data_IF_076827439928
#
_entry.id   IF_076827439928
#
_cell.length_a   1.000
_cell.length_b   1.000
_cell.length_c   1.000
_cell.angle_alpha   90.00
_cell.angle_beta   90.00
_cell.angle_gamma   90.00
#
_symmetry.space_group_name_H-M   'P 1'
#
loop_
_entity.id
_entity.type
_entity.pdbx_description
1 polymer ?
#
# COMPACT_ATOMS: atom_id res chain seq x y z
N UNK A 1 -7.76 4.17 -26.72
CA UNK A 1 -8.56 4.72 -26.45
C UNK A 1 -8.86 6.10 -27.14
N UNK A 2 -10.31 6.75 -27.49
CA UNK A 2 -10.17 7.32 -28.27
C UNK A 2 -10.20 9.04 -27.28
N UNK A 3 -9.92 10.16 -27.68
CA UNK A 3 -9.62 11.57 -27.09
C UNK A 3 -10.95 11.80 -26.32
N UNK A 4 -12.17 11.77 -26.90
CA UNK A 4 -13.38 11.90 -25.62
C UNK A 4 -13.47 10.65 -24.68
N UNK A 5 -12.70 9.42 -24.76
CA UNK A 5 -12.76 8.49 -23.72
C UNK A 5 -11.84 8.97 -22.63
N UNK A 6 -10.66 9.45 -23.29
CA UNK A 6 -9.14 9.57 -22.29
C UNK A 6 -10.39 11.39 -21.53
N UNK A 7 -10.71 12.03 -21.65
CA UNK A 7 -11.19 13.49 -20.96
C UNK A 7 -12.35 12.58 -20.13
N UNK A 8 -13.14 11.75 -20.61
CA UNK A 8 -14.03 11.51 -20.05
C UNK A 8 -13.87 10.81 -18.22
N UNK A 9 -12.68 10.06 -19.21
CA UNK A 9 -12.12 8.95 -17.49
C UNK A 9 -11.32 10.11 -16.80
N UNK A 10 -10.76 10.72 -17.08
CA UNK A 10 -10.31 11.88 -16.21
C UNK A 10 -11.66 13.03 -15.66
N UNK A 11 -12.21 13.24 -16.10
CA UNK A 11 -13.26 13.75 -15.33
C UNK A 11 -14.20 12.87 -14.39
N UNK A 12 -14.45 11.61 -14.83
CA UNK A 12 -15.09 10.66 -13.56
C UNK A 12 -13.83 10.80 -12.77
N UNK A 13 -12.50 10.50 -13.06
CA UNK A 13 -11.25 10.92 -11.88
C UNK A 13 -11.60 11.62 -11.19
N UNK A 14 -12.20 12.81 -11.88
CA UNK A 14 -12.46 13.97 -10.45
C UNK A 14 -13.24 13.82 -9.73
N UNK A 15 -14.01 13.52 -10.22
CA UNK A 15 -15.32 13.64 -9.51
C UNK A 15 -14.98 11.96 -8.21
N UNK A 16 -14.79 11.38 -8.60
CA UNK A 16 -14.10 10.10 -7.54
C UNK A 16 -13.52 10.71 -6.37
N UNK A 17 -12.38 11.87 -6.88
CA UNK A 17 -11.21 12.48 -6.13
C UNK A 17 -11.89 13.30 -5.51
N UNK A 18 -13.09 14.21 -5.59
CA UNK A 18 -13.81 15.11 -4.44
C UNK A 18 -13.79 14.51 -3.14
N UNK A 19 -13.64 15.62 -2.21
CA UNK A 19 -13.80 15.30 -0.81
C UNK A 19 -14.63 14.53 -0.19
N UNK A 20 -15.70 14.77 -0.17
CA UNK A 20 -17.51 14.09 -0.23
C UNK A 20 -17.13 12.53 -0.68
N UNK A 21 -17.00 12.18 -2.07
CA UNK A 21 -16.66 10.80 -2.70
C UNK A 21 -15.84 10.26 -1.86
N UNK A 22 -14.94 10.76 -1.52
CA UNK A 22 -13.97 10.20 -0.71
C UNK A 22 -13.90 9.52 0.88
N UNK A 23 -14.73 10.31 1.02
CA UNK A 23 -15.01 10.28 2.14
C UNK A 23 -16.42 9.06 2.25
N UNK A 24 -17.28 9.52 1.87
CA UNK A 24 -18.11 8.07 1.21
C UNK A 24 -17.29 6.98 1.13
N UNK A 25 -16.33 6.54 -0.34
CA UNK A 25 -16.00 5.33 0.11
C UNK A 25 -14.88 4.85 1.09
N UNK A 26 -14.38 6.15 2.05
CA UNK A 26 -13.40 5.69 3.05
C UNK A 26 -14.53 5.04 4.36
N UNK A 27 -15.67 5.11 4.07
CA UNK A 27 -16.93 4.91 5.21
C UNK A 27 -17.73 3.66 5.02
N UNK A 28 -17.63 3.60 4.15
CA UNK A 28 -18.38 2.20 3.18
C UNK A 28 -17.62 1.15 3.19
N UNK A 29 -15.90 1.75 2.52
CA UNK A 29 -15.49 0.17 2.18
C UNK A 29 -14.12 0.02 3.66
N UNK A 30 -14.08 0.86 4.49
CA UNK A 30 -12.97 1.04 5.39
C UNK A 30 -11.64 1.21 4.55
N UNK A 31 -11.16 1.52 3.57
CA UNK A 31 -10.11 2.13 2.96
C UNK A 31 -9.39 3.08 3.66
N UNK A 32 -7.94 3.46 3.47
CA UNK A 32 -7.18 4.71 4.10
C UNK A 32 -7.61 5.77 3.26
N UNK A 33 -7.92 7.02 3.44
CA UNK A 33 -8.49 7.93 2.74
C UNK A 33 -6.73 8.66 1.92
N UNK A 34 -6.80 8.23 0.65
CA UNK A 34 -6.28 9.05 -0.34
C UNK A 34 -6.19 10.35 -0.68
N UNK A 35 -6.90 11.18 0.13
CA UNK A 35 -6.75 12.50 0.18
C UNK A 35 -6.81 13.51 1.40
N UNK A 36 -5.98 13.96 1.61
CA UNK A 36 -5.90 14.79 3.21
C UNK A 36 -7.37 16.08 2.78
N UNK A 37 -7.84 16.60 1.98
CA UNK A 37 -8.92 17.14 2.21
C UNK A 37 -10.00 16.38 2.79
N UNK A 38 -9.94 15.14 2.83
CA UNK A 38 -11.26 14.52 3.44
C UNK A 38 -10.96 13.81 4.71
N UNK A 39 -10.20 14.34 4.94
CA UNK A 39 -10.09 13.70 6.75
C UNK A 39 -10.98 14.35 7.22
N UNK A 40 -11.14 15.73 7.23
CA UNK A 40 -11.89 16.63 8.25
C UNK A 40 -13.06 15.90 8.30
N UNK A 41 -14.05 15.33 7.35
CA UNK A 41 -15.24 14.62 7.05
C UNK A 41 -15.43 13.22 7.96
N UNK A 42 -13.96 12.92 8.45
CA UNK A 42 -14.04 11.64 8.52
C UNK A 42 -13.74 11.52 10.02
N UNK A 43 -13.76 12.91 10.74
CA UNK A 43 -13.80 12.65 11.96
C UNK A 43 -14.85 11.83 13.04
N UNK A 44 -15.94 12.21 12.32
CA UNK A 44 -17.06 11.55 13.42
C UNK A 44 -16.92 9.89 13.27
N UNK A 45 -16.73 9.11 12.24
CA UNK A 45 -16.47 8.11 11.72
C UNK A 45 -15.45 7.55 12.08
N UNK A 46 -13.82 8.10 13.02
CA UNK A 46 -13.02 7.85 13.82
C UNK A 46 -13.65 7.78 15.28
N UNK A 47 -14.02 9.10 15.24
CA UNK A 47 -14.66 9.17 16.74
C UNK A 47 -15.78 7.60 17.37
N UNK A 48 -16.72 7.36 16.59
CA UNK A 48 -17.11 6.08 16.75
C UNK A 48 -16.51 4.74 17.13
N UNK A 49 -15.17 4.52 16.41
CA UNK A 49 -14.09 3.88 16.85
C UNK A 49 -12.86 4.25 16.57
N UNK A 50 -12.26 4.40 17.15
CA UNK A 50 -11.08 4.93 17.12
C UNK A 50 -9.81 4.34 16.66
N UNK A 51 -10.11 2.50 16.25
CA UNK A 51 -9.20 1.83 15.64
C UNK A 51 -9.53 1.87 14.16
N UNK A 52 -10.18 2.46 13.59
CA UNK A 52 -10.65 3.04 12.32
C UNK A 52 -9.47 3.96 11.75
N UNK A 53 -8.90 4.85 12.65
CA UNK A 53 -7.76 5.68 12.42
C UNK A 53 -6.55 5.15 12.15
N UNK A 54 -6.51 4.04 13.09
CA UNK A 54 -4.77 3.59 13.31
C UNK A 54 -3.98 2.73 12.00
N UNK A 55 -4.84 2.44 10.35
CA UNK A 55 -3.97 2.63 9.31
C UNK A 55 -3.80 3.61 8.62
N UNK A 56 -4.76 5.25 8.81
CA UNK A 56 -4.39 6.22 8.52
C UNK A 56 -3.22 7.05 9.27
N UNK A 57 -3.33 6.75 10.51
CA UNK A 57 -2.08 7.12 11.14
C UNK A 57 -0.53 6.29 11.03
N UNK A 58 -0.62 5.03 10.55
CA UNK A 58 0.15 4.56 9.93
C UNK A 58 1.31 4.72 8.46
N UNK A 59 0.01 4.75 7.72
CA UNK A 59 0.09 5.86 6.75
C UNK A 59 1.43 6.90 6.21
N UNK A 60 1.57 7.65 7.67
CA UNK A 60 2.32 8.69 7.47
C UNK A 60 4.06 8.02 7.90
N UNK A 61 4.02 7.12 7.82
CA UNK A 61 5.35 5.72 8.50
C UNK A 61 5.83 5.27 7.77
N UNK A 62 4.82 5.54 6.68
CA UNK A 62 4.58 4.03 5.16
C UNK A 62 5.85 4.67 4.62
N UNK A 63 6.79 3.94 3.70
CA UNK A 63 7.26 4.00 2.44
C UNK A 63 6.88 3.01 1.73
N UNK A 64 7.16 3.96 0.52
CA UNK A 64 6.25 3.04 -0.41
C UNK A 64 7.43 1.83 -0.97
N UNK A 65 6.74 0.86 -1.96
CA UNK A 65 7.47 -0.15 -2.38
C UNK A 65 8.29 0.43 -3.69
N UNK A 66 9.80 -0.74 -4.19
CA UNK A 66 10.53 0.02 -4.95
C UNK A 66 9.83 0.05 -6.31
N UNK A 67 9.46 0.97 -6.60
CA UNK A 67 8.83 1.18 -8.16
C UNK A 67 10.25 0.81 -9.92
N UNK A 68 10.43 -0.96 -9.28
CA UNK A 68 11.64 -1.23 -10.36
C UNK A 68 10.88 -2.50 -10.67
N UNK A 69 10.88 -3.36 -11.58
CA UNK A 69 10.82 -4.08 -12.39
C UNK A 69 11.03 -5.60 -11.35
N UNK A 70 12.16 -5.74 -10.77
CA UNK A 70 12.76 -6.60 -9.87
C UNK A 70 12.09 -6.98 -8.96
N UNK A 71 11.41 -5.85 -8.74
CA UNK A 71 10.63 -6.21 -6.93
C UNK A 71 9.81 -7.15 -6.39
N UNK A 72 9.01 -7.45 -7.39
CA UNK A 72 8.30 -8.44 -7.22
C UNK A 72 8.96 -9.99 -7.12
N UNK A 73 10.68 -9.95 -8.05
CA UNK A 73 11.09 -10.99 -7.68
C UNK A 73 11.66 -11.06 -6.57
N UNK A 74 12.32 -10.15 -6.19
CA UNK A 74 13.34 -9.56 -4.41
C UNK A 74 12.03 -10.24 -3.44
N UNK A 75 10.94 -9.52 -3.71
CA UNK A 75 10.07 -10.03 -2.49
C UNK A 75 9.70 -11.29 -2.21
N UNK A 76 9.86 -12.33 -3.20
CA UNK A 76 9.72 -13.45 -3.11
C UNK A 76 10.63 -14.59 -2.69
N UNK A 77 11.83 -13.89 -3.00
CA UNK A 77 13.46 -14.03 -2.66
C UNK A 77 13.26 -13.84 -1.13
N UNK A 78 13.10 -12.57 -0.45
CA UNK A 78 12.69 -12.02 0.79
C UNK A 78 11.95 -12.99 1.96
N UNK A 79 10.86 -13.51 0.96
CA UNK A 79 9.54 -14.00 1.70
C UNK A 79 10.22 -15.67 1.95
N UNK A 80 10.62 -16.14 0.99
CA UNK A 80 11.55 -17.51 0.62
C UNK A 80 12.49 -17.59 2.10
N UNK A 81 13.93 -16.29 2.56
CA UNK A 81 14.43 -16.59 3.31
C UNK A 81 13.57 -16.32 4.74
N UNK A 82 12.88 -15.70 4.72
CA UNK A 82 11.93 -15.67 6.17
C UNK A 82 11.57 -16.90 6.83
N UNK A 83 11.04 -17.33 5.60
CA UNK A 83 10.06 -19.07 5.46
C UNK A 83 11.87 -19.58 6.32
N UNK A 84 12.86 -19.87 5.77
CA UNK A 84 13.95 -20.53 5.98
C UNK A 84 13.93 -20.49 7.49
N UNK A 85 14.11 -19.02 7.84
CA UNK A 85 14.65 -18.80 8.97
C UNK A 85 13.41 -18.86 10.53
N UNK A 86 12.00 -18.49 10.22
CA UNK A 86 10.96 -18.59 11.21
C UNK A 86 10.85 -20.05 10.84
N UNK A 87 10.77 -21.61 10.15
CA UNK A 87 10.07 -22.51 10.13
C UNK A 87 11.16 -23.44 10.02
N UNK A 88 12.55 -23.18 9.20
CA UNK A 88 13.57 -24.05 8.85
C UNK A 88 14.68 -23.98 9.85
N UNK A 89 14.96 -23.38 10.97
CA UNK A 89 15.86 -22.76 11.90
C UNK A 89 17.14 -22.53 11.25
N UNK A 90 17.21 -21.70 9.81
CA UNK A 90 18.20 -21.00 9.35
C UNK A 90 18.67 -20.37 10.16
N UNK A 91 19.85 -19.69 10.49
CA UNK A 91 20.24 -18.49 11.38
C UNK A 91 19.59 -17.54 10.40
N UNK A 92 18.53 -15.77 11.05
CA UNK A 92 18.36 -15.18 10.33
C UNK A 92 19.76 -14.54 9.01
N UNK A 93 20.74 -14.04 9.75
CA UNK A 93 21.63 -13.61 9.00
C UNK A 93 22.00 -14.37 7.95
N UNK A 94 22.56 -15.89 7.52
CA UNK A 94 22.44 -16.59 7.09
C UNK A 94 21.66 -16.66 5.76
N UNK A 95 20.11 -16.90 6.45
CA UNK A 95 18.87 -16.51 5.49
C UNK A 95 19.22 -14.89 4.54
N UNK A 96 19.67 -14.20 5.37
CA UNK A 96 19.71 -12.89 4.35
C UNK A 96 20.58 -12.96 3.54
N UNK A 97 21.71 -13.45 4.05
CA UNK A 97 23.38 -13.51 3.12
C UNK A 97 22.52 -14.35 1.46
N UNK A 98 22.33 -15.23 2.07
CA UNK A 98 21.32 -16.35 1.05
C UNK A 98 21.00 -15.26 0.06
N UNK A 99 19.63 -14.32 0.76
CA UNK A 99 18.88 -13.87 -0.52
C UNK A 99 19.33 -13.02 -0.94
N UNK A 100 20.16 -11.92 -0.32
CA UNK A 100 21.10 -11.14 -1.27
C UNK A 100 22.02 -11.49 -2.28
N UNK A 101 22.50 -13.07 -2.35
CA UNK A 101 23.04 -13.02 -3.62
C UNK A 101 22.21 -13.65 -4.28
N UNK A 102 21.24 -14.17 -3.97
CA UNK A 102 20.00 -14.47 -5.26
C UNK A 102 19.59 -13.70 -5.77
N UNK A 103 18.80 -12.25 -5.13
CA UNK A 103 18.58 -11.14 -5.42
C UNK A 103 19.18 -10.13 -6.64
N UNK A 104 21.19 -10.56 -6.04
CA UNK A 104 21.66 -10.16 -7.11
C UNK A 104 21.93 -10.46 -8.36
N UNK A 105 22.14 -11.87 -8.44
CA UNK A 105 21.86 -12.73 -9.98
C UNK A 105 20.69 -12.14 -10.63
N UNK A 106 19.43 -11.73 -10.24
CA UNK A 106 17.94 -11.62 -10.46
C UNK A 106 18.04 -9.73 -11.67
N UNK A 107 19.35 -9.41 -11.51
CA UNK A 107 19.41 -8.33 -12.31
C UNK A 107 18.42 -8.26 -13.37
#
# INVERSE_FOLDING_TARGET
ASEAQVRGALEFWKYLMEPPNVARWVQASYYVPVRKSAIPLLEGFYRENPFRKVAFEQITQAQERPRVPQFSAWAGILAEALEKSLKGGVPPQKALEEAQRKAEATR
#
